data_IF_557870331587
#
_entry.id   IF_557870331587
#
_cell.length_a   1.000
_cell.length_b   1.000
_cell.length_c   1.000
_cell.angle_alpha   90.00
_cell.angle_beta   90.00
_cell.angle_gamma   90.00
#
_symmetry.space_group_name_H-M   'P 1'
#
loop_
_entity.id
_entity.type
_entity.pdbx_description
1 polymer ?
#
# COMPACT_ATOMS: atom_id res chain seq x y z
N UNK A 1 -15.70 11.78 6.44
CA UNK A 1 -14.85 11.23 4.98
C UNK A 1 -14.26 11.15 4.69
N UNK A 2 -13.37 9.55 4.56
CA UNK A 2 -11.62 9.81 3.95
C UNK A 2 -10.95 10.88 3.79
N UNK A 3 -9.72 11.34 3.86
CA UNK A 3 -9.26 12.02 3.50
C UNK A 3 -8.08 11.52 2.57
N UNK A 4 -8.03 11.76 1.41
CA UNK A 4 -6.55 10.88 0.37
C UNK A 4 -5.74 11.50 0.43
N UNK A 5 -4.66 11.63 0.94
CA UNK A 5 -3.58 12.11 1.55
C UNK A 5 -2.24 11.40 0.52
N UNK A 6 -1.94 10.42 -0.32
CA UNK A 6 -1.24 9.85 -1.03
C UNK A 6 -1.84 9.04 -2.60
N UNK A 7 -1.49 8.66 -3.48
CA UNK A 7 -2.11 8.08 -4.43
C UNK A 7 -1.89 8.00 -5.93
N UNK A 8 -1.47 7.07 -6.45
CA UNK A 8 -0.99 6.98 -8.13
C UNK A 8 -2.10 6.37 -8.80
N UNK A 9 -2.26 6.83 -10.25
CA UNK A 9 -2.90 5.97 -11.14
C UNK A 9 -2.14 5.91 -12.44
N UNK A 10 -2.80 4.84 -13.05
CA UNK A 10 -2.11 4.10 -14.23
C UNK A 10 -0.78 3.54 -14.20
N UNK A 11 -0.24 2.99 -15.11
CA UNK A 11 0.65 1.81 -15.38
C UNK A 11 2.59 2.79 -14.38
N UNK A 12 2.36 2.07 -13.27
CA UNK A 12 3.53 2.52 -12.71
C UNK A 12 5.20 1.74 -13.20
N UNK A 13 5.06 1.17 -13.75
CA UNK A 13 6.01 -0.34 -14.17
C UNK A 13 5.88 -1.38 -13.07
N UNK A 14 6.81 -2.08 -13.79
CA UNK A 14 6.14 -3.84 -13.26
C UNK A 14 8.09 -4.02 -12.19
N UNK A 15 7.78 -2.91 -10.89
CA UNK A 15 8.65 -2.91 -10.19
C UNK A 15 8.36 -2.76 -8.91
N UNK A 16 8.46 -2.99 -7.88
CA UNK A 16 8.42 -2.23 -6.39
C UNK A 16 9.04 -1.08 -6.28
N UNK A 17 7.99 -0.59 -5.84
CA UNK A 17 8.07 1.23 -5.59
C UNK A 17 8.16 1.48 -4.42
N UNK A 18 8.60 2.37 -3.52
CA UNK A 18 8.77 3.27 -2.18
C UNK A 18 7.48 4.21 -2.51
N UNK A 19 6.51 3.93 -1.33
CA UNK A 19 5.40 5.30 -1.08
C UNK A 19 5.59 5.69 0.10
N UNK A 20 5.59 7.19 0.19
CA UNK A 20 5.59 7.60 1.73
C UNK A 20 4.90 9.01 2.07
N UNK A 21 4.11 8.95 3.04
CA UNK A 21 3.72 10.15 3.24
C UNK A 21 3.03 10.23 4.34
N UNK A 22 3.19 11.59 4.94
CA UNK A 22 2.81 12.26 6.07
C UNK A 22 1.63 12.04 6.60
N UNK A 23 0.89 11.73 7.69
CA UNK A 23 -0.35 11.54 8.05
C UNK A 23 -0.26 12.70 9.31
N UNK A 24 -1.09 13.70 9.30
CA UNK A 24 -1.30 14.24 10.49
C UNK A 24 -2.99 14.45 10.75
N UNK A 25 -3.16 14.65 12.41
CA UNK A 25 -4.59 14.94 12.13
C UNK A 25 -4.62 15.07 13.94
N UNK A 26 -5.68 16.24 14.12
CA UNK A 26 -6.30 16.49 15.17
C UNK A 26 -7.27 15.49 15.97
N UNK A 27 -7.55 14.27 15.71
CA UNK A 27 -8.67 13.56 15.73
C UNK A 27 -8.05 12.01 15.89
N UNK A 28 -8.91 10.83 16.26
CA UNK A 28 -8.48 9.39 16.07
C UNK A 28 -8.39 9.08 14.82
N UNK A 29 -7.79 8.99 14.49
CA UNK A 29 -8.20 8.19 12.34
C UNK A 29 -7.60 7.20 12.62
N UNK A 30 -7.80 6.14 11.19
CA UNK A 30 -7.49 5.04 10.28
C UNK A 30 -6.87 5.08 9.45
N UNK A 31 -5.92 4.44 9.17
CA UNK A 31 -5.32 4.69 7.77
C UNK A 31 -6.29 3.19 6.90
N UNK A 32 -6.43 3.43 5.48
CA UNK A 32 -6.92 2.75 4.59
C UNK A 32 -6.01 2.82 3.18
N UNK A 33 -5.78 1.53 3.13
CA UNK A 33 -5.43 1.52 1.17
C UNK A 33 -5.98 1.03 0.75
N UNK A 34 -6.82 1.73 -0.47
CA UNK A 34 -7.22 1.12 -1.51
C UNK A 34 -6.62 1.48 -2.74
N UNK A 35 -7.31 -0.16 -3.38
CA UNK A 35 -6.66 0.01 -4.87
C UNK A 35 -8.28 -0.06 -5.58
N UNK A 36 -7.86 0.84 -6.61
CA UNK A 36 -9.55 0.81 -7.58
C UNK A 36 -9.30 0.72 -9.02
N UNK A 37 -10.12 -0.25 -8.99
CA UNK A 37 -10.32 -0.71 -10.46
C UNK A 37 -10.68 0.23 -11.80
N UNK A 38 -9.14 0.77 -12.27
CA UNK A 38 -9.67 1.93 -13.44
C UNK A 38 -10.95 1.28 -14.46
N UNK A 39 -10.83 2.04 -15.70
CA UNK A 39 -11.39 1.68 -16.85
C UNK A 39 -10.50 0.77 -17.82
N UNK A 40 -9.60 0.37 -17.41
CA UNK A 40 -8.71 -0.93 -17.88
C UNK A 40 -8.55 -2.17 -16.95
N UNK A 41 -8.98 -3.38 -17.39
CA UNK A 41 -8.22 -4.19 -16.78
C UNK A 41 -6.50 -4.86 -16.91
N UNK A 42 -5.84 -3.90 -17.60
CA UNK A 42 -4.59 -4.67 -17.58
C UNK A 42 -3.80 -3.93 -16.61
N UNK A 43 -3.22 -4.82 -15.44
CA UNK A 43 -2.36 -4.42 -14.61
C UNK A 43 -2.90 -4.78 -12.88
N UNK A 44 -2.00 -5.15 -12.08
CA UNK A 44 -2.38 -5.56 -11.22
C UNK A 44 -1.85 -4.49 -9.82
N UNK A 45 -1.94 -4.33 -8.85
CA UNK A 45 -1.45 -3.57 -7.48
C UNK A 45 -1.48 -4.59 -6.45
N UNK A 46 0.18 -4.12 -6.19
CA UNK A 46 0.73 -4.86 -5.10
C UNK A 46 1.64 -3.99 -3.82
N UNK A 47 1.43 -4.47 -2.44
CA UNK A 47 1.86 -3.47 -1.87
C UNK A 47 2.55 -4.74 -0.49
N UNK A 48 3.31 -3.87 -0.52
CA UNK A 48 4.83 -5.20 1.03
C UNK A 48 5.26 -3.75 2.01
N UNK A 49 5.41 -4.01 3.40
CA UNK A 49 6.22 -3.39 4.04
C UNK A 49 5.79 -2.28 4.31
N UNK A 50 4.46 -2.85 5.12
CA UNK A 50 4.02 -1.21 5.34
C UNK A 50 4.90 -1.01 6.93
N UNK A 51 4.68 0.65 7.07
CA UNK A 51 5.32 0.85 8.53
C UNK A 51 4.75 2.33 8.52
N UNK A 52 4.52 2.38 10.29
CA UNK A 52 4.38 3.90 10.63
C UNK A 52 5.49 4.10 11.64
N UNK A 53 5.94 5.42 11.67
CA UNK A 53 6.70 6.20 12.25
C UNK A 53 6.37 7.46 12.58
N UNK A 54 6.91 7.70 13.61
CA UNK A 54 6.30 9.48 14.44
C UNK A 54 7.08 10.45 13.64
N UNK A 55 8.07 10.72 12.63
CA UNK A 55 8.81 11.50 12.32
C UNK A 55 7.77 11.45 10.80
N UNK A 56 8.02 12.61 10.34
CA UNK A 56 7.85 13.34 9.30
C UNK A 56 8.50 12.24 7.84
N UNK A 57 7.59 11.82 6.83
CA UNK A 57 8.19 11.68 5.58
C UNK A 57 8.44 12.50 4.47
N UNK A 58 9.20 12.55 3.44
CA UNK A 58 9.29 13.15 2.34
C UNK A 58 7.50 12.34 1.59
N UNK A 59 6.93 13.02 0.93
CA UNK A 59 6.35 12.76 0.02
C UNK A 59 6.75 11.96 -1.20
N UNK A 60 6.71 11.18 -1.48
CA UNK A 60 6.99 10.03 -2.79
C UNK A 60 6.16 9.10 -3.05
N UNK A 61 6.11 9.20 -4.38
CA UNK A 61 7.00 10.00 -5.17
C UNK A 61 6.16 11.46 -5.29
N UNK A 62 6.63 12.50 -5.77
CA UNK A 62 6.45 13.87 -5.18
C UNK A 62 5.05 13.51 -6.36
N UNK A 63 4.58 13.18 -7.28
CA UNK A 63 3.12 13.16 -8.12
C UNK A 63 2.37 12.28 -7.37
N UNK A 64 2.78 11.50 -6.08
CA UNK A 64 1.42 11.09 -5.67
C UNK A 64 0.50 12.18 -4.66
N UNK A 65 0.58 13.34 -4.80
CA UNK A 65 -0.02 14.54 -4.08
C UNK A 65 -1.04 14.52 -4.77
N UNK A 66 -2.33 14.37 -3.94
CA UNK A 66 -4.23 14.58 -4.60
C UNK A 66 -4.21 16.20 -4.85
N UNK A 67 -3.42 16.63 -3.95
CA UNK A 67 -4.01 18.01 -4.27
C UNK A 67 -2.82 18.80 -5.05
N UNK A 68 -1.92 18.36 -5.75
CA UNK A 68 -0.69 18.76 -6.37
C UNK A 68 0.01 20.42 -5.43
N UNK A 69 0.36 20.23 -4.51
CA UNK A 69 0.69 20.66 -3.80
C UNK A 69 2.06 21.00 -3.40
N UNK A 70 2.84 21.89 -3.68
CA UNK A 70 4.58 21.73 -4.03
C UNK A 70 4.96 21.27 -2.57
N UNK A 71 5.80 19.80 -2.85
CA UNK A 71 6.42 19.33 -1.50
C UNK A 71 7.26 20.15 -0.49
N UNK A 72 7.03 20.69 0.29
CA UNK A 72 7.91 21.11 1.94
C UNK A 72 8.51 20.32 2.16
N UNK A 73 10.08 20.63 2.06
CA UNK A 73 10.69 19.81 2.75
C UNK A 73 11.31 19.65 3.78
N UNK A 74 11.22 18.85 5.25
CA UNK A 74 11.99 18.40 6.06
C UNK A 74 12.07 17.01 6.11
N UNK A 75 13.17 16.46 5.80
CA UNK A 75 13.32 15.56 5.97
C UNK A 75 14.05 14.63 6.77
N UNK A 76 13.55 13.54 7.61
CA UNK A 76 14.06 12.38 8.56
C UNK A 76 13.55 11.24 8.20
N UNK A 77 14.78 10.53 8.17
CA UNK A 77 15.13 9.24 7.64
C UNK A 77 14.06 8.46 8.77
N UNK A 78 13.20 7.65 8.36
CA UNK A 78 12.43 6.39 9.22
C UNK A 78 13.40 6.03 10.03
N UNK A 79 12.88 6.34 11.19
CA UNK A 79 13.61 5.00 12.72
C UNK A 79 12.83 4.15 12.60
N UNK A 80 13.75 2.95 12.43
CA UNK A 80 12.76 1.39 12.58
C UNK A 80 12.95 1.36 14.03
N UNK A 81 11.15 1.19 14.41
CA UNK A 81 11.05 0.66 16.15
C UNK A 81 11.93 -0.77 16.34
N UNK A 82 12.20 -1.26 17.12
CA UNK A 82 12.29 -2.38 17.57
C UNK A 82 11.72 -2.80 18.85
N UNK A 83 10.72 -3.56 19.29
CA UNK A 83 10.33 -4.26 18.00
C UNK A 83 9.58 -3.13 17.35
N UNK A 84 9.07 -3.90 16.35
CA UNK A 84 8.17 -3.27 15.24
C UNK A 84 6.81 -3.26 15.85
N UNK A 85 6.23 -1.58 15.42
CA UNK A 85 4.72 -1.16 16.02
C UNK A 85 3.82 -2.52 15.44
N UNK A 86 2.52 -1.91 15.93
CA UNK A 86 1.36 -2.91 15.98
C UNK A 86 0.75 -2.53 14.17
N UNK A 87 1.28 -2.25 13.49
CA UNK A 87 0.53 -1.61 12.32
C UNK A 87 1.77 -2.21 11.18
N UNK A 88 3.04 -2.18 11.39
CA UNK A 88 3.90 -2.55 10.76
C UNK A 88 4.04 -4.25 9.98
N UNK A 89 4.15 -4.43 8.55
CA UNK A 89 3.54 -5.62 7.94
C UNK A 89 4.04 -5.65 6.61
N UNK A 90 4.96 -6.92 6.75
CA UNK A 90 5.73 -7.51 5.85
C UNK A 90 4.97 -8.74 5.13
N UNK A 91 3.97 -9.04 5.25
CA UNK A 91 3.40 -10.00 5.03
C UNK A 91 3.85 -11.36 4.91
N UNK A 92 4.47 -11.20 5.82
CA UNK A 92 5.29 -13.21 6.08
C UNK A 92 4.50 -13.99 6.70
N UNK A 93 4.20 -13.40 8.05
CA UNK A 93 2.65 -13.81 8.90
C UNK A 93 1.64 -13.31 8.80
N UNK A 94 0.80 -13.75 7.76
CA UNK A 94 -0.61 -12.87 7.78
C UNK A 94 -0.90 -11.90 7.04
N UNK A 95 -1.95 -11.23 7.48
CA UNK A 95 -1.94 -9.72 7.45
C UNK A 95 -1.95 -8.95 8.47
N UNK A 96 -1.28 -9.69 9.07
CA UNK A 96 -0.72 -8.79 10.35
C UNK A 96 -2.10 -8.27 11.65
N UNK A 97 -1.83 -8.12 12.99
CA UNK A 97 -2.62 -7.93 13.92
C UNK A 97 -3.42 -6.67 13.57
N UNK A 98 -2.68 -5.35 13.10
CA UNK A 98 -2.91 -4.34 13.32
C UNK A 98 -3.77 -3.57 11.66
N UNK A 99 -4.05 -4.96 10.89
CA UNK A 99 -4.74 -4.51 9.74
C UNK A 99 -5.79 -5.65 9.40
N UNK A 100 -7.22 -4.54 8.89
CA UNK A 100 -8.50 -5.58 8.52
C UNK A 100 -8.55 -5.75 7.02
N UNK A 101 -8.72 -6.69 6.36
CA UNK A 101 -9.13 -6.42 4.94
C UNK A 101 -10.78 -6.46 5.05
N UNK A 102 -10.97 -5.24 4.21
CA UNK A 102 -12.73 -4.84 4.39
C UNK A 102 -12.84 -5.44 3.06
N UNK A 103 -13.04 -6.91 3.44
CA UNK A 103 -13.63 -7.12 2.08
C UNK A 103 -15.29 -7.34 2.12
N UNK A 104 -15.87 -7.04 0.93
CA UNK A 104 -16.81 -6.64 0.76
C UNK A 104 -17.86 -6.33 -0.42
N UNK A 105 -16.76 -7.61 -2.04
CA UNK A 105 -17.57 -7.56 -3.13
C UNK A 105 -16.12 -8.61 -3.62
N UNK A 106 -16.22 -8.53 -4.85
CA UNK A 106 -15.54 -9.69 -6.01
C UNK A 106 -14.08 -9.02 -5.70
N UNK A 107 -14.18 -8.07 -5.45
CA UNK A 107 -12.50 -7.29 -5.66
C UNK A 107 -11.99 -6.81 -4.54
N UNK A 108 -10.96 -7.98 -4.06
CA UNK A 108 -10.14 -7.63 -2.72
C UNK A 108 -8.67 -7.61 -2.42
N UNK A 109 -8.01 -7.14 -1.76
CA UNK A 109 -6.27 -7.38 -1.63
C UNK A 109 -6.58 -8.92 -0.63
N UNK A 110 -5.64 -9.66 -1.98
CA UNK A 110 -5.66 -10.76 -1.38
C UNK A 110 -3.83 -11.36 -0.80
N UNK A 111 -3.76 -12.22 0.09
CA UNK A 111 -2.12 -12.18 0.44
C UNK A 111 -1.88 -13.18 -0.50
N UNK A 112 -0.47 -12.87 -1.18
CA UNK A 112 -0.11 -14.32 -2.08
C UNK A 112 1.28 -13.90 -1.84
N UNK A 113 1.48 -15.69 -2.42
CA UNK A 113 2.72 -16.18 -2.58
C UNK A 113 3.87 -15.33 -3.84
N UNK A 114 4.68 -15.04 -3.97
CA UNK A 114 5.74 -14.36 -5.28
C UNK A 114 5.13 -15.23 -5.81
N UNK A 115 5.86 -16.84 -5.98
CA UNK A 115 5.59 -17.66 -6.86
C UNK A 115 3.75 -18.41 -7.91
N UNK A 116 3.09 -17.65 -7.08
CA UNK A 116 1.78 -18.24 -7.26
C UNK A 116 0.78 -16.77 -8.29
N UNK A 117 1.91 -15.62 -8.76
CA UNK A 117 1.24 -15.22 -9.50
C UNK A 117 2.41 -14.50 -10.49
N UNK A 118 1.72 -13.32 -11.93
CA UNK A 118 2.72 -13.36 -12.67
C UNK A 118 3.25 -11.85 -12.50
N UNK A 119 3.04 -11.05 -11.31
CA UNK A 119 3.50 -10.12 -11.44
C UNK A 119 3.19 -9.44 -9.45
N UNK A 120 4.15 -8.83 -9.02
CA UNK A 120 5.86 -8.75 -9.06
C UNK A 120 6.35 -10.15 -8.23
N UNK A 121 7.00 -10.61 -9.62
CA UNK A 121 7.90 -12.05 -9.47
C UNK A 121 8.33 -12.71 -7.87
N UNK A 122 9.15 -11.28 -7.44
CA UNK A 122 9.70 -11.80 -6.18
C UNK A 122 9.24 -10.86 -5.39
N UNK A 123 8.98 -10.96 -3.65
CA UNK A 123 8.59 -10.33 -2.86
C UNK A 123 9.63 -9.42 -2.67
N UNK A 124 8.93 -8.33 -1.60
CA UNK A 124 10.05 -7.29 -1.10
C UNK A 124 10.83 -7.23 -0.03
N UNK A 125 10.26 -8.01 1.09
CA UNK A 125 10.79 -8.28 2.23
C UNK A 125 11.94 -9.23 2.30
N UNK A 126 11.74 -10.23 1.77
CA UNK A 126 12.74 -11.40 1.60
C UNK A 126 13.84 -11.14 0.59
N UNK A 127 13.27 -10.84 -0.86
CA UNK A 127 14.08 -10.56 -2.00
C UNK A 127 13.83 -12.09 -2.16
N UNK A 128 12.76 -12.81 -2.43
CA UNK A 128 12.52 -14.45 -3.23
C UNK A 128 10.92 -14.49 -3.78
N UNK A 129 10.83 -15.41 -4.15
CA UNK A 129 9.83 -16.09 -4.78
C UNK A 129 8.92 -16.56 -3.62
N UNK A 130 9.87 -16.63 -2.66
CA UNK A 130 8.49 -17.88 -1.25
C UNK A 130 7.83 -17.05 -0.81
N UNK A 131 8.26 -15.45 -0.15
CA UNK A 131 7.95 -14.52 0.35
C UNK A 131 6.91 -14.25 -0.35
N UNK A 132 5.77 -13.24 0.35
CA UNK A 132 4.42 -12.70 0.30
C UNK A 132 4.30 -11.22 0.36
N UNK A 133 3.09 -10.88 -0.10
CA UNK A 133 3.00 -9.53 -0.29
C UNK A 133 0.99 -9.90 -0.44
N UNK A 134 0.76 -8.23 -0.39
CA UNK A 134 -0.83 -8.09 -1.00
C UNK A 134 -0.91 -7.76 -1.97
N UNK A 135 -1.88 -8.21 -2.75
CA UNK A 135 -2.16 -8.48 -4.20
C UNK A 135 -3.10 -8.33 -4.36
N UNK A 136 -3.79 -6.79 -5.66
CA UNK A 136 -5.10 -6.55 -5.81
C UNK A 136 -5.19 -7.02 -7.39
N UNK A 137 -5.99 -8.05 -7.86
CA UNK A 137 -5.73 -8.75 -9.28
C UNK A 137 -6.94 -7.95 -9.94
N UNK A 138 -6.45 -6.58 -10.75
CA UNK A 138 -7.46 -6.00 -11.32
C UNK A 138 -8.78 -6.56 -12.31
N UNK A 139 -7.93 -7.78 -12.63
CA UNK A 139 -9.04 -8.60 -13.58
C UNK A 139 -9.93 -9.46 -13.02
N UNK A 140 -9.91 -9.30 -11.32
CA UNK A 140 -11.31 -9.78 -10.80
C UNK A 140 -12.56 -9.03 -10.76
N UNK A 141 -11.89 -7.17 -10.79
CA UNK A 141 -12.98 -6.27 -10.79
C UNK A 141 -13.69 -5.84 -11.59
N UNK A 142 -14.44 -4.90 -11.81
CA UNK A 142 -15.18 -3.92 -12.94
C UNK A 142 -14.69 -2.62 -12.47
N UNK A 143 -14.77 -2.01 -13.05
CA UNK A 143 -14.68 -0.68 -12.89
C UNK A 143 -15.42 0.68 -12.30
N UNK A 144 -14.69 0.68 -11.53
CA UNK A 144 -14.83 1.46 -9.94
C UNK A 144 -15.23 0.98 -8.36
N UNK A 145 -14.64 -1.10 -9.13
CA UNK A 145 -14.61 -1.52 -7.75
C UNK A 145 -13.27 -1.05 -7.36
N UNK A 146 -13.80 -1.68 -5.57
CA UNK A 146 -11.75 -0.77 -4.90
C UNK A 146 -11.76 -2.22 -3.80
N UNK A 147 -10.33 -2.18 -3.59
CA UNK A 147 -10.30 -3.10 -2.26
C UNK A 147 -9.92 -2.55 -1.40
N UNK A 148 -9.94 -2.67 -0.19
CA UNK A 148 -9.51 -1.74 0.74
C UNK A 148 -9.14 -2.93 2.03
N UNK A 149 -7.91 -2.60 2.60
CA UNK A 149 -6.87 -2.73 3.87
C UNK A 149 -7.27 -1.83 5.06
N UNK A 150 -7.60 -1.64 5.73
CA UNK A 150 -7.63 -0.41 7.17
C UNK A 150 -7.05 -1.18 7.92
N UNK A 151 -6.61 0.16 9.16
CA UNK A 151 -6.13 -0.21 10.43
C UNK A 151 -6.77 0.08 11.41
#
# INVERSE_FOLDING_TARGET
QPLWVWGLQGNQGNKWLNGQVTVTSSSYYRIRIEGIVGNSFQGDAAIDDLRIFENPCVLTPPDADPFNVVPTTTSTKPTITNPPGPYDCTFETGICNGWENMANNRFNWTRVQASTVAAPEIDHTTNTVQGYFMQADLSKGRANDYARLKS
#
